data_IF_438583094513
#
_entry.id   IF_438583094513
#
_cell.length_a   1.000
_cell.length_b   1.000
_cell.length_c   1.000
_cell.angle_alpha   90.00
_cell.angle_beta   90.00
_cell.angle_gamma   90.00
#
_symmetry.space_group_name_H-M   'P 1'
#
loop_
_entity.id
_entity.type
_entity.pdbx_description
1 polymer ?
#
# COMPACT_ATOMS: atom_id res chain seq x y z
N UNK A 1 -8.85 -22.39 48.68
CA UNK A 1 -8.77 -21.46 47.02
C UNK A 1 -8.41 -19.94 47.43
N UNK A 2 -6.70 -19.71 47.68
CA UNK A 2 -6.16 -18.51 47.94
C UNK A 2 -6.58 -17.22 47.23
N UNK A 3 -7.26 -16.72 48.29
CA UNK A 3 -7.60 -15.26 46.86
C UNK A 3 -6.47 -14.56 46.79
N UNK A 4 -5.90 -14.45 45.35
CA UNK A 4 -5.11 -14.15 45.05
C UNK A 4 -5.47 -12.18 45.23
N UNK A 5 -4.02 -11.38 45.62
CA UNK A 5 -3.95 -10.33 46.01
C UNK A 5 -4.16 -9.41 45.18
N UNK A 6 -4.86 -7.95 45.30
CA UNK A 6 -5.41 -7.12 44.26
C UNK A 6 -4.14 -6.65 43.35
N UNK A 7 -3.21 -6.91 43.99
CA UNK A 7 -1.69 -6.33 42.77
C UNK A 7 -1.74 -7.75 41.97
N UNK A 8 -1.45 -8.87 42.16
CA UNK A 8 -1.81 -9.93 41.09
C UNK A 8 -2.56 -9.65 40.20
N UNK A 9 -3.98 -9.07 40.78
CA UNK A 9 -5.04 -9.16 39.51
C UNK A 9 -5.13 -7.80 38.81
N UNK A 10 -4.16 -6.95 39.55
CA UNK A 10 -4.05 -5.76 38.82
C UNK A 10 -2.76 -5.50 37.35
N UNK A 11 -1.92 -6.70 38.01
CA UNK A 11 -0.64 -7.02 37.07
C UNK A 11 -1.10 -7.82 35.91
N UNK A 12 -2.63 -9.12 36.39
CA UNK A 12 -2.86 -9.79 35.35
C UNK A 12 -3.72 -9.08 34.36
N UNK A 13 -4.66 -8.10 34.85
CA UNK A 13 -5.25 -7.22 34.07
C UNK A 13 -4.28 -6.18 33.09
N UNK A 14 -3.54 -5.95 33.37
CA UNK A 14 -2.56 -5.28 33.04
C UNK A 14 -1.83 -6.06 31.78
N UNK A 15 -1.47 -6.98 31.64
CA UNK A 15 -0.80 -8.16 31.09
C UNK A 15 -1.74 -8.52 29.77
N UNK A 16 -3.21 -8.58 29.95
CA UNK A 16 -4.01 -9.39 29.09
C UNK A 16 -4.31 -7.80 28.59
N UNK A 17 -5.01 -6.88 29.05
CA UNK A 17 -4.90 -5.71 28.03
C UNK A 17 -3.53 -5.67 27.07
N UNK A 18 -2.06 -4.99 27.07
CA UNK A 18 -1.27 -5.42 26.61
C UNK A 18 -1.21 -6.01 25.26
N UNK A 19 -1.22 -7.25 25.81
CA UNK A 19 -1.81 -8.84 24.32
C UNK A 19 -2.77 -8.20 24.23
N UNK A 20 -3.88 -8.22 24.39
CA UNK A 20 -5.19 -7.61 23.77
C UNK A 20 -4.77 -6.20 22.88
N UNK A 21 -3.96 -5.39 22.72
CA UNK A 21 -3.58 -3.62 22.43
C UNK A 21 -2.52 -4.57 21.10
N UNK A 22 -1.87 -5.16 21.56
CA UNK A 22 -0.95 -6.05 20.66
C UNK A 22 -1.51 -6.23 19.35
N UNK A 23 -2.27 -7.28 19.92
CA UNK A 23 -3.63 -8.01 18.64
C UNK A 23 -3.92 -7.07 17.40
N UNK A 24 -4.62 -5.87 18.53
CA UNK A 24 -5.45 -5.18 17.88
C UNK A 24 -4.39 -4.39 16.67
N UNK A 25 -3.14 -3.91 16.97
CA UNK A 25 -2.21 -3.59 16.13
C UNK A 25 -1.97 -4.35 15.51
N UNK A 26 -1.98 -5.76 15.55
CA UNK A 26 -1.50 -6.40 14.26
C UNK A 26 -2.72 -6.46 12.86
N UNK A 27 -3.87 -6.67 14.01
CA UNK A 27 -5.26 -6.45 12.81
C UNK A 27 -4.96 -5.54 12.36
N UNK A 28 -4.81 -4.00 12.97
CA UNK A 28 -5.03 -2.66 11.81
C UNK A 28 -4.14 -2.90 10.80
N UNK A 29 -2.93 -2.85 11.23
CA UNK A 29 -1.92 -3.26 9.89
C UNK A 29 -1.95 -4.37 8.79
N UNK A 30 -2.72 -5.41 9.22
CA UNK A 30 -2.98 -6.19 8.54
C UNK A 30 -4.02 -5.95 7.37
N UNK A 31 -5.28 -5.08 7.94
CA UNK A 31 -6.11 -4.50 7.16
C UNK A 31 -5.47 -3.54 6.21
N UNK A 32 -4.98 -2.40 6.87
CA UNK A 32 -4.21 -1.42 6.49
C UNK A 32 -3.27 -1.83 4.66
N UNK A 33 -2.59 -3.15 5.10
CA UNK A 33 -1.82 -3.62 4.32
C UNK A 33 -2.68 -4.33 3.15
N UNK A 34 -3.75 -5.12 3.55
CA UNK A 34 -4.71 -5.83 2.23
C UNK A 34 -5.39 -4.32 1.67
N UNK A 35 -5.82 -2.97 2.49
CA UNK A 35 -6.84 -1.94 1.85
C UNK A 35 -5.71 -1.63 1.00
N UNK A 36 -4.24 -1.01 1.25
CA UNK A 36 -3.46 -0.49 0.07
C UNK A 36 -3.03 -1.24 -0.98
N UNK A 37 -2.96 -3.10 -0.90
CA UNK A 37 -2.84 -3.80 -1.97
C UNK A 37 -3.95 -3.69 -3.05
N UNK A 38 -5.12 -4.00 -2.31
CA UNK A 38 -6.68 -4.26 -2.87
C UNK A 38 -6.58 -2.98 -4.21
N UNK A 39 -5.90 -1.73 -3.42
CA UNK A 39 -6.44 -0.35 -4.15
C UNK A 39 -5.48 -0.44 -5.48
N UNK A 40 -4.57 -0.83 -4.87
CA UNK A 40 -3.09 -0.78 -5.69
C UNK A 40 -3.39 -1.64 -6.95
N UNK A 41 -3.77 -2.94 -6.47
CA UNK A 41 -4.05 -3.49 -7.78
C UNK A 41 -5.14 -3.15 -8.33
N UNK A 42 -6.51 -2.63 -7.99
CA UNK A 42 -7.53 -2.28 -9.11
C UNK A 42 -6.75 -1.40 -9.81
N UNK A 43 -6.10 -0.26 -9.59
CA UNK A 43 -5.23 1.01 -10.35
C UNK A 43 -4.99 -0.03 -11.55
N UNK A 44 -3.76 -0.87 -11.19
CA UNK A 44 -3.00 -1.60 -12.32
C UNK A 44 -3.65 -2.41 -13.23
N UNK A 45 -4.86 -3.11 -12.72
CA UNK A 45 -6.03 -3.65 -13.84
C UNK A 45 -6.69 -2.89 -14.24
N UNK A 46 -6.96 -1.91 -13.99
CA UNK A 46 -7.82 -0.53 -14.84
C UNK A 46 -6.59 -0.18 -15.88
N UNK A 47 -5.43 0.20 -15.07
CA UNK A 47 -4.51 0.46 -16.91
C UNK A 47 -4.70 -0.65 -17.78
N UNK A 48 -3.95 -1.61 -17.21
CA UNK A 48 -3.64 -2.78 -18.08
C UNK A 48 -5.51 -3.36 -19.22
N UNK A 49 -6.17 -3.40 -18.76
CA UNK A 49 -7.49 -3.89 -18.76
C UNK A 49 -8.59 -2.80 -19.21
N UNK A 50 -8.71 -1.53 -18.69
CA UNK A 50 -9.22 -0.73 -18.71
C UNK A 50 -9.89 -0.60 -20.42
N UNK A 51 -10.74 -0.24 -20.69
CA UNK A 51 -11.63 -0.28 -22.12
C UNK A 51 -12.17 1.29 -22.73
N UNK A 52 -12.42 2.04 -21.54
CA UNK A 52 -12.77 2.94 -21.39
C UNK A 52 -11.99 4.26 -21.49
N UNK A 53 -12.65 5.55 -21.54
CA UNK A 53 -11.72 6.36 -21.95
C UNK A 53 -10.96 7.13 -20.27
N UNK A 54 -11.93 7.00 -19.63
CA UNK A 54 -11.23 7.38 -18.16
C UNK A 54 -9.25 6.15 -18.28
N UNK A 55 -10.17 4.88 -17.87
CA UNK A 55 -8.73 4.21 -17.61
C UNK A 55 -7.19 4.06 -19.24
N UNK A 56 -7.72 4.70 -20.34
CA UNK A 56 -6.89 4.77 -21.80
C UNK A 56 -6.32 6.08 -21.39
N UNK A 57 -6.96 7.38 -20.96
CA UNK A 57 -6.24 8.60 -21.10
C UNK A 57 -5.84 9.24 -19.75
N UNK A 58 -7.23 9.72 -18.86
CA UNK A 58 -7.49 10.20 -17.93
C UNK A 58 -6.48 9.78 -16.80
N UNK A 59 -6.43 8.57 -16.47
CA UNK A 59 -6.03 7.79 -15.33
C UNK A 59 -4.29 7.80 -15.20
N UNK A 60 -3.63 7.20 -16.58
CA UNK A 60 -2.27 7.60 -17.21
C UNK A 60 -1.94 8.75 -16.73
N UNK A 61 -2.47 9.78 -17.45
CA UNK A 61 -2.15 10.88 -17.17
C UNK A 61 -2.37 11.66 -15.82
N UNK A 62 -3.06 11.42 -15.27
CA UNK A 62 -3.05 11.86 -13.75
C UNK A 62 -1.85 10.80 -13.00
N UNK A 63 -1.76 9.77 -13.03
CA UNK A 63 -0.92 8.90 -12.75
C UNK A 63 0.47 9.46 -12.55
N UNK A 64 0.94 10.05 -14.03
CA UNK A 64 2.21 11.20 -14.46
C UNK A 64 2.46 11.78 -13.37
N UNK A 65 1.57 12.75 -13.38
CA UNK A 65 1.23 13.88 -12.83
C UNK A 65 1.49 13.84 -11.13
N UNK A 66 0.95 13.01 -10.66
CA UNK A 66 1.13 12.63 -8.98
C UNK A 66 1.60 11.82 -8.40
N UNK A 67 2.14 10.94 -9.30
CA UNK A 67 3.28 9.77 -9.05
C UNK A 67 4.38 10.39 -8.48
N UNK A 68 5.26 11.31 -9.11
CA UNK A 68 6.63 11.81 -8.95
C UNK A 68 6.55 12.49 -7.70
N UNK A 69 5.38 13.12 -7.47
CA UNK A 69 5.21 14.35 -5.69
C UNK A 69 4.77 12.95 -4.72
N UNK A 70 4.51 12.15 -5.60
CA UNK A 70 4.17 11.02 -4.00
C UNK A 70 5.22 10.35 -3.78
N UNK A 71 6.29 9.62 -4.78
CA UNK A 71 7.21 8.72 -4.50
C UNK A 71 8.07 9.48 -3.92
N UNK A 72 8.94 9.15 -2.73
CA UNK A 72 10.24 9.63 -2.03
C UNK A 72 11.62 9.03 -2.44
N UNK A 73 11.65 7.86 -2.86
CA UNK A 73 12.99 6.80 -3.18
C UNK A 73 13.03 6.69 -4.45
N UNK A 74 14.79 7.12 -4.86
CA UNK A 74 14.44 6.57 -6.28
C UNK A 74 14.36 5.21 -6.73
N UNK A 75 14.31 4.32 -5.68
CA UNK A 75 14.38 2.36 -5.89
C UNK A 75 13.38 2.22 -6.36
N UNK A 76 11.51 2.90 -5.90
CA UNK A 76 10.42 3.20 -5.94
C UNK A 76 10.42 3.81 -6.74
N UNK A 77 10.57 4.89 -7.49
CA UNK A 77 10.58 5.40 -8.97
C UNK A 77 10.98 4.68 -9.74
N UNK A 78 12.09 3.64 -9.76
CA UNK A 78 12.31 2.50 -10.84
C UNK A 78 10.94 1.76 -10.94
N UNK A 79 10.35 1.59 -10.29
CA UNK A 79 9.46 0.52 -10.59
C UNK A 79 8.24 0.98 -11.56
N UNK A 80 8.26 2.59 -11.79
CA UNK A 80 7.31 2.62 -12.74
C UNK A 80 7.83 3.57 -13.95
N UNK A 81 8.69 2.69 -15.25
CA UNK A 81 9.19 3.18 -16.28
C UNK A 81 8.06 3.17 -16.97
N UNK A 82 7.03 2.85 -17.32
CA UNK A 82 6.06 3.26 -18.31
C UNK A 82 4.99 4.67 -17.65
N UNK A 83 5.15 5.11 -16.19
CA UNK A 83 4.57 6.44 -16.42
C UNK A 83 5.35 7.01 -15.68
N UNK A 84 6.87 7.12 -15.42
CA UNK A 84 7.80 8.29 -15.08
C UNK A 84 8.99 8.63 -16.22
N UNK A 85 9.37 7.24 -16.83
CA UNK A 85 10.48 7.46 -18.27
C UNK A 85 9.39 7.84 -18.97
N UNK A 86 9.67 9.22 -19.39
CA UNK A 86 9.24 9.72 -20.30
C UNK A 86 8.62 9.12 -21.79
N UNK A 87 7.42 9.23 -22.55
CA UNK A 87 7.04 8.16 -23.33
C UNK A 87 8.30 7.84 -24.67
N UNK A 88 7.68 6.36 -25.13
CA UNK A 88 8.92 5.95 -26.12
C UNK A 88 9.66 6.74 -26.97
N UNK A 89 11.06 6.52 -26.40
CA UNK A 89 12.54 6.48 -27.62
C UNK A 89 11.92 5.11 -28.57
N UNK A 90 11.56 5.70 -30.04
CA UNK A 90 11.47 4.56 -31.26
C UNK A 90 12.98 4.19 -30.95
N UNK A 91 12.95 2.68 -30.99
CA UNK A 91 14.07 2.15 -30.78
C UNK A 91 15.34 2.34 -32.39
N UNK A 92 16.49 2.62 -32.09
CA UNK A 92 17.40 2.75 -33.02
C UNK A 92 17.47 1.67 -33.96
N UNK A 93 17.08 1.72 -35.05
CA UNK A 93 16.81 0.85 -35.85
C UNK A 93 18.06 -0.15 -36.23
N UNK A 94 18.26 -1.45 -35.95
CA UNK A 94 19.65 -2.02 -36.42
C UNK A 94 19.31 -2.86 -37.24
N UNK A 95 19.77 -2.70 -38.48
CA UNK A 95 19.65 -3.17 -39.84
C UNK A 95 19.07 -3.33 -40.99
#
# INVERSE_FOLDING_TARGET
MARRSIAERLAQLEAQRKSLQTKLGKQERARDTRRKILLGALVLHRLEKGQDAFSKEQLPDWLRRELPGFITRDDDAALFPDLLGGGAAPLPDKT
#
